data_IF_139410477166
#
_entry.id   IF_139410477166
#
_cell.length_a   1.000
_cell.length_b   1.000
_cell.length_c   1.000
_cell.angle_alpha   90.00
_cell.angle_beta   90.00
_cell.angle_gamma   90.00
#
_symmetry.space_group_name_H-M   'P 1'
#
loop_
_entity.id
_entity.type
_entity.pdbx_description
1 polymer ?
#
# COMPACT_ATOMS: atom_id res chain seq x y z
N UNK A 1 15.60 15.17 9.95
CA UNK A 1 14.97 15.24 8.84
C UNK A 1 14.46 14.06 8.09
N UNK A 2 12.67 13.96 7.47
CA UNK A 2 12.58 12.86 6.47
C UNK A 2 13.20 12.91 5.46
N UNK A 3 13.89 11.73 5.43
CA UNK A 3 14.84 11.41 4.19
C UNK A 3 14.92 9.96 3.86
N UNK A 4 14.82 9.64 2.12
CA UNK A 4 14.90 8.51 1.99
C UNK A 4 15.87 8.63 1.08
N UNK A 5 16.82 9.34 0.76
CA UNK A 5 17.64 9.33 0.08
C UNK A 5 18.69 7.99 0.15
N UNK A 6 19.19 7.69 -1.30
CA UNK A 6 19.44 6.45 -1.65
C UNK A 6 19.19 5.51 -1.33
N UNK A 7 17.74 5.43 -1.11
CA UNK A 7 17.16 4.07 -1.09
C UNK A 7 16.23 3.83 -1.84
N UNK A 8 16.24 2.35 -2.18
CA UNK A 8 15.35 1.86 -3.70
C UNK A 8 13.99 1.14 -3.25
N UNK A 9 13.37 2.18 -3.60
CA UNK A 9 11.49 1.27 -3.45
C UNK A 9 11.16 1.15 -4.32
N UNK A 10 9.89 -0.02 -4.20
CA UNK A 10 9.22 -0.73 -4.88
C UNK A 10 7.85 -0.24 -4.44
N UNK A 11 6.63 0.28 -5.00
CA UNK A 11 5.42 0.35 -5.19
C UNK A 11 4.34 0.03 -5.94
N UNK A 12 4.05 -0.91 -5.52
CA UNK A 12 2.59 -1.37 -6.02
C UNK A 12 1.50 -0.91 -5.96
N UNK A 13 1.21 -0.80 -6.85
CA UNK A 13 -0.60 -0.33 -7.32
C UNK A 13 0.50 1.46 -7.67
N UNK A 14 1.52 1.89 -7.70
CA UNK A 14 2.11 3.29 -7.39
C UNK A 14 1.74 4.20 -8.78
N UNK A 15 1.02 3.89 -9.60
CA UNK A 15 0.34 4.34 -11.15
C UNK A 15 -1.04 5.72 -10.39
N UNK A 16 -1.52 4.85 -9.84
CA UNK A 16 -2.41 6.25 -9.68
C UNK A 16 -2.82 6.26 -7.94
N UNK A 17 -3.79 6.99 -7.58
CA UNK A 17 -4.08 7.49 -6.22
C UNK A 17 -3.02 7.29 -5.32
N UNK A 18 -3.54 6.60 -3.94
CA UNK A 18 -2.56 6.55 -2.98
C UNK A 18 -0.63 6.04 -3.32
N UNK A 19 -1.04 4.78 -4.18
CA UNK A 19 0.52 4.68 -4.68
C UNK A 19 1.08 5.21 -5.90
N UNK A 20 0.34 6.23 -6.19
CA UNK A 20 0.90 7.56 -7.16
C UNK A 20 1.82 8.70 -6.27
N UNK A 21 0.68 9.03 -5.40
CA UNK A 21 1.06 10.17 -4.09
C UNK A 21 2.28 9.59 -3.55
N UNK A 22 2.64 8.54 -3.00
CA UNK A 22 3.66 7.87 -2.60
C UNK A 22 5.10 7.76 -3.25
N UNK A 23 4.98 7.22 -4.75
CA UNK A 23 5.89 7.30 -5.78
C UNK A 23 6.43 8.81 -5.47
N UNK A 24 5.49 9.98 -5.78
CA UNK A 24 5.99 11.04 -6.26
C UNK A 24 6.57 11.31 -5.03
N UNK A 25 5.97 11.68 -3.82
CA UNK A 25 6.98 11.66 -2.27
C UNK A 25 8.26 10.90 -1.89
N UNK A 26 8.12 9.97 -2.20
CA UNK A 26 9.37 9.07 -2.02
C UNK A 26 10.48 9.61 -3.61
N UNK A 27 10.32 10.17 -4.35
CA UNK A 27 11.00 10.49 -5.11
C UNK A 27 11.31 12.30 -4.89
N UNK A 28 10.72 12.94 -4.00
CA UNK A 28 10.70 13.91 -3.59
C UNK A 28 12.32 13.85 -2.24
N UNK A 29 11.62 12.77 -1.54
CA UNK A 29 12.75 12.70 -0.78
C UNK A 29 13.94 11.63 -0.90
N UNK A 30 14.45 11.75 -1.82
CA UNK A 30 15.42 11.09 -2.34
C UNK A 30 15.28 9.32 -2.72
N UNK A 31 14.07 8.94 -2.75
CA UNK A 31 14.59 7.60 -2.81
C UNK A 31 14.68 7.09 -4.89
N UNK A 32 15.04 6.08 -5.43
CA UNK A 32 14.50 5.81 -6.41
C UNK A 32 13.57 5.16 -6.60
N UNK A 33 12.58 4.77 -7.54
CA UNK A 33 11.03 3.96 -7.34
C UNK A 33 10.89 2.84 -8.59
N UNK A 34 10.56 2.33 -8.48
CA UNK A 34 10.01 1.20 -9.11
C UNK A 34 8.31 1.03 -8.96
N UNK A 35 7.91 1.79 -10.04
CA UNK A 35 6.31 1.90 -9.97
C UNK A 35 5.68 0.85 -10.37
N UNK A 36 4.73 0.10 -9.93
CA UNK A 36 4.08 -1.49 -10.40
C UNK A 36 2.90 -1.11 -10.66
N UNK A 37 2.27 -1.11 -11.85
CA UNK A 37 1.19 -1.19 -12.55
C UNK A 37 0.66 -2.53 -13.10
N UNK A 38 -0.34 -2.49 -13.49
CA UNK A 38 -1.41 -3.76 -14.16
C UNK A 38 -1.89 -3.22 -15.58
N UNK A 39 -2.75 -2.48 -15.65
CA UNK A 39 -3.27 -2.04 -17.25
C UNK A 39 -3.13 -0.73 -17.48
N UNK A 40 -3.13 -0.06 -17.02
CA UNK A 40 -2.76 1.58 -17.20
C UNK A 40 -1.07 2.44 -17.34
N UNK A 41 -0.53 1.88 -19.08
CA UNK A 41 0.80 2.22 -18.60
C UNK A 41 0.88 3.64 -18.85
N UNK A 42 -0.09 4.85 -19.45
CA UNK A 42 -0.11 6.26 -19.67
C UNK A 42 0.33 6.94 -18.09
N UNK A 43 -0.69 5.99 -17.32
CA UNK A 43 -0.52 6.40 -15.83
C UNK A 43 0.67 6.00 -14.83
N UNK A 44 1.56 4.94 -15.36
CA UNK A 44 2.32 4.57 -14.79
C UNK A 44 3.69 5.25 -15.64
N UNK A 45 3.55 6.03 -16.58
CA UNK A 45 4.71 6.63 -17.24
C UNK A 45 4.26 8.41 -16.67
N UNK A 46 3.35 8.65 -16.40
CA UNK A 46 3.25 10.17 -15.92
C UNK A 46 3.46 10.11 -14.42
N UNK A 47 3.08 8.97 -13.67
CA UNK A 47 3.75 8.54 -12.13
C UNK A 47 5.47 8.94 -12.00
N UNK A 48 5.91 8.32 -12.97
CA UNK A 48 7.70 8.06 -13.25
C UNK A 48 7.85 9.40 -13.62
N UNK A 49 7.10 10.03 -14.57
CA UNK A 49 7.60 11.66 -14.74
C UNK A 49 7.83 12.62 -13.21
N UNK A 50 6.78 11.83 -12.79
CA UNK A 50 6.56 13.16 -11.13
C UNK A 50 7.91 12.54 -10.41
N UNK A 51 8.09 11.53 -10.56
CA UNK A 51 9.87 10.81 -9.59
C UNK A 51 10.65 12.11 -10.20
N UNK A 52 10.70 11.89 -11.13
CA UNK A 52 11.96 12.29 -12.29
C UNK A 52 11.46 13.68 -11.73
N UNK A 53 11.09 14.84 -11.84
CA UNK A 53 10.70 16.01 -11.74
C UNK A 53 10.98 16.43 -10.42
N UNK A 54 11.06 15.49 -9.61
CA UNK A 54 11.50 15.56 -8.26
C UNK A 54 12.93 15.80 -8.03
N UNK A 55 13.70 15.27 -9.25
CA UNK A 55 15.10 14.94 -9.01
C UNK A 55 15.80 13.55 -8.70
N UNK A 56 15.06 13.03 -8.64
CA UNK A 56 15.28 10.81 -8.52
C UNK A 56 15.18 10.38 -9.95
N UNK A 57 15.52 8.70 -9.91
CA UNK A 57 14.71 8.20 -10.83
C UNK A 57 13.92 6.79 -10.65
N UNK A 58 13.01 6.57 -11.60
CA UNK A 58 11.98 5.86 -11.78
C UNK A 58 11.88 4.87 -13.03
N UNK A 59 11.41 3.91 -12.26
CA UNK A 59 10.88 2.80 -13.92
C UNK A 59 9.71 2.45 -13.71
N UNK A 60 8.53 1.92 -14.50
CA UNK A 60 7.76 1.36 -14.94
C UNK A 60 7.36 0.01 -14.88
N UNK A 61 7.07 -1.22 -13.61
CA UNK A 61 7.05 -2.32 -14.03
C UNK A 61 5.61 -2.60 -14.35
N UNK A 62 5.17 -3.24 -15.39
CA UNK A 62 3.97 -3.77 -14.96
C UNK A 62 4.17 -5.07 -15.07
N UNK A 63 3.11 -5.74 -13.89
CA UNK A 63 3.21 -6.97 -12.74
C UNK A 63 1.45 -7.21 -13.14
N UNK A 64 0.85 -7.89 -12.89
CA UNK A 64 -0.55 -8.71 -12.70
C UNK A 64 -0.18 -10.12 -11.86
N UNK A 65 -0.14 -9.08 -10.46
CA UNK A 65 0.34 -9.70 -8.98
C UNK A 65 -0.87 -11.15 -8.25
N UNK A 66 -2.44 -10.92 -9.10
CA UNK A 66 -3.16 -12.12 -8.76
C UNK A 66 -2.12 -13.57 -9.69
N UNK A 67 -1.63 -13.19 -10.61
CA UNK A 67 -0.97 -14.55 -11.25
C UNK A 67 0.56 -15.08 -10.25
N UNK A 68 0.21 -16.16 -9.96
CA UNK A 68 1.29 -16.61 -9.54
C UNK A 68 2.77 -16.50 -10.07
N UNK A 69 3.37 -16.51 -9.05
CA UNK A 69 5.11 -16.36 -9.25
C UNK A 69 5.36 -14.80 -9.53
N UNK A 70 4.63 -14.03 -9.83
CA UNK A 70 4.29 -12.52 -9.92
C UNK A 70 4.69 -11.87 -9.53
N UNK A 71 4.93 -12.18 -7.82
CA UNK A 71 5.29 -11.31 -7.09
C UNK A 71 6.85 -11.60 -6.92
N UNK A 72 7.55 -12.16 -7.21
CA UNK A 72 8.77 -12.80 -7.57
C UNK A 72 9.20 -12.26 -8.74
N UNK A 73 8.65 -12.29 -9.58
CA UNK A 73 9.52 -11.66 -10.70
C UNK A 73 9.39 -9.76 -10.90
N UNK A 74 8.38 -9.79 -10.22
CA UNK A 74 8.23 -8.25 -10.26
C UNK A 74 9.77 -7.28 -9.11
N UNK A 75 9.84 -8.41 -8.05
CA UNK A 75 11.28 -7.93 -7.36
C UNK A 75 12.19 -8.07 -7.74
N UNK A 76 12.58 -9.04 -8.55
CA UNK A 76 13.50 -9.34 -9.22
C UNK A 76 13.89 -7.95 -10.57
N UNK A 77 13.17 -8.01 -11.31
CA UNK A 77 12.59 -6.72 -11.90
C UNK A 77 13.15 -5.53 -11.41
N UNK A 78 12.57 -5.40 -10.33
CA UNK A 78 12.65 -4.30 -9.69
C UNK A 78 14.28 -4.09 -8.86
N UNK A 79 15.04 -4.86 -8.55
CA UNK A 79 16.26 -4.99 -8.31
C UNK A 79 17.33 -4.57 -9.37
N UNK A 80 17.22 -5.66 -10.83
CA UNK A 80 17.82 -5.15 -11.48
C UNK A 80 18.06 -3.87 -12.45
N UNK A 81 16.81 -2.98 -11.83
CA UNK A 81 16.67 -2.22 -13.03
C UNK A 81 17.15 -0.78 -11.49
N UNK A 82 16.73 -0.69 -10.21
CA UNK A 82 17.39 0.30 -8.61
C UNK A 82 18.35 -0.42 -8.19
N UNK A 83 18.81 -1.28 -8.30
CA UNK A 83 19.32 -2.34 -7.13
C UNK A 83 18.67 -2.74 -6.23
N UNK A 84 19.62 -3.32 -5.34
CA UNK A 84 19.22 -3.80 -4.07
C UNK A 84 17.64 -3.27 -3.13
N UNK A 85 16.27 -4.26 -3.22
CA UNK A 85 15.51 -3.33 -2.74
C UNK A 85 15.38 -3.01 -0.90
N UNK A 86 15.35 -2.12 -0.98
CA UNK A 86 15.24 -1.42 0.66
C UNK A 86 14.11 -1.24 1.09
N UNK A 87 12.98 -0.60 0.40
CA UNK A 87 11.54 -0.10 1.05
C UNK A 87 10.62 -0.76 -0.16
N UNK A 88 9.92 -1.44 0.20
CA UNK A 88 8.62 -2.41 -0.07
C UNK A 88 7.45 -1.69 0.17
N UNK A 89 6.50 -1.14 -0.69
CA UNK A 89 5.19 -0.74 -0.70
C UNK A 89 3.89 -1.25 -0.96
N UNK A 90 3.30 -2.26 -0.36
CA UNK A 90 2.09 -2.71 -0.63
C UNK A 90 1.19 -1.84 -0.68
N UNK A 91 0.78 -1.13 -1.98
CA UNK A 91 -0.49 -0.45 -2.02
C UNK A 91 -1.71 -0.66 -3.61
N UNK A 92 -1.15 -1.91 -4.04
CA UNK A 92 -2.22 -1.70 -4.55
C UNK A 92 -3.61 -2.72 -3.96
N UNK A 93 -4.33 -2.68 -4.60
CA UNK A 93 -5.92 -4.00 -3.97
C UNK A 93 -7.23 -3.48 -5.01
N UNK A 94 -8.20 -4.55 -4.85
CA UNK A 94 -9.16 -4.04 -5.79
C UNK A 94 -10.57 -3.76 -4.42
N UNK A 95 -11.78 -3.20 -4.40
CA UNK A 95 -12.77 -2.32 -3.58
C UNK A 95 -13.97 -2.60 -4.87
N UNK A 96 -14.69 -4.04 -4.53
CA UNK A 96 -16.13 -4.17 -5.42
C UNK A 96 -17.20 -4.12 -4.19
N UNK A 97 -18.45 -3.88 -4.08
CA UNK A 97 -19.32 -4.40 -3.64
C UNK A 97 -19.90 -6.00 -3.64
N UNK A 98 -20.15 -6.32 -2.99
CA UNK A 98 -21.11 -7.79 -2.83
C UNK A 98 -21.71 -8.00 -1.60
N UNK A 99 -22.89 -7.60 -1.37
CA UNK A 99 -23.23 -8.89 -0.12
C UNK A 99 -23.31 -10.08 0.20
N UNK A 100 -23.34 -10.26 1.16
CA UNK A 100 -22.72 -11.89 1.69
C UNK A 100 -23.59 -12.60 1.44
N UNK A 101 -25.16 -12.18 1.09
CA UNK A 101 -26.29 -12.85 0.65
C UNK A 101 -25.86 -13.53 -0.97
N UNK A 102 -25.94 -12.47 -1.67
CA UNK A 102 -25.15 -13.21 -2.76
C UNK A 102 -23.99 -12.95 -3.75
N UNK A 103 -23.01 -12.94 -2.70
CA UNK A 103 -21.54 -12.91 -3.10
C UNK A 103 -21.03 -14.37 -3.62
N UNK A 104 -20.65 -14.59 -4.39
CA UNK A 104 -20.27 -15.79 -5.00
C UNK A 104 -18.46 -16.00 -4.36
N UNK A 105 -18.89 -17.48 -4.68
CA UNK A 105 -17.03 -17.65 -4.71
C UNK A 105 -15.98 -17.13 -5.38
N UNK A 106 -15.93 -17.29 -6.17
CA UNK A 106 -15.47 -16.27 -7.17
C UNK A 106 -14.95 -15.09 -6.76
N UNK A 107 -15.80 -14.05 -6.42
CA UNK A 107 -15.38 -13.17 -6.07
C UNK A 107 -14.81 -12.88 -5.01
N UNK A 108 -15.44 -13.87 -3.89
CA UNK A 108 -14.72 -14.02 -2.73
C UNK A 108 -13.26 -14.31 -3.00
N UNK A 109 -12.94 -15.34 -3.56
CA UNK A 109 -11.44 -15.81 -4.05
C UNK A 109 -10.71 -14.67 -4.68
N UNK A 110 -11.36 -13.93 -5.88
CA UNK A 110 -10.37 -12.40 -6.42
C UNK A 110 -10.13 -11.89 -4.99
N UNK A 111 -11.04 -11.29 -4.28
CA UNK A 111 -10.89 -10.52 -3.72
C UNK A 111 -9.72 -10.60 -2.67
N UNK A 112 -9.84 -12.59 -2.01
CA UNK A 112 -8.47 -12.68 -1.28
C UNK A 112 -7.30 -12.99 -2.18
N UNK A 113 -7.64 -13.63 -3.14
CA UNK A 113 -6.08 -13.72 -4.52
C UNK A 113 -5.72 -12.10 -4.35
N UNK A 114 -6.46 -11.64 -5.01
CA UNK A 114 -5.62 -9.80 -5.07
C UNK A 114 -5.18 -8.82 -3.87
N UNK A 115 -6.05 -8.93 -2.61
CA UNK A 115 -5.84 -7.99 -1.50
C UNK A 115 -4.96 -8.64 -0.70
N UNK A 116 -4.67 -9.89 -0.83
CA UNK A 116 -3.97 -10.76 0.47
C UNK A 116 -3.19 -11.71 0.04
N UNK A 117 -3.09 -12.33 -0.62
CA UNK A 117 -2.41 -13.50 -1.20
C UNK A 117 -1.37 -12.79 -1.91
N UNK A 118 -1.44 -11.49 -2.82
CA UNK A 118 -0.45 -11.25 -3.65
C UNK A 118 0.64 -10.64 -2.60
N UNK A 119 -0.18 -9.71 -1.82
CA UNK A 119 0.55 -8.69 -0.62
C UNK A 119 1.65 -9.85 0.25
N UNK A 120 1.31 -10.90 0.71
CA UNK A 120 1.60 -11.85 1.76
C UNK A 120 2.71 -12.75 0.41
N UNK A 121 2.58 -12.97 -1.12
CA UNK A 121 3.98 -13.10 -1.77
C UNK A 121 4.87 -12.21 -1.90
N UNK A 122 4.51 -10.90 -2.21
CA UNK A 122 5.71 -9.62 -1.97
C UNK A 122 6.48 -9.66 -0.63
N UNK A 123 5.82 -9.37 0.26
CA UNK A 123 6.36 -10.25 1.70
C UNK A 123 6.79 -11.18 1.91
N UNK A 124 7.07 -11.95 1.06
CA UNK A 124 8.27 -13.55 1.50
C UNK A 124 9.18 -12.57 0.45
N UNK A 125 8.58 -12.52 -0.66
CA UNK A 125 9.85 -12.43 -1.60
C UNK A 125 10.78 -11.21 -1.41
N UNK A 126 9.98 -9.94 -0.90
CA UNK A 126 10.84 -9.01 -0.18
C UNK A 126 11.94 -9.21 0.68
N UNK A 127 11.38 -10.12 2.18
CA UNK A 127 11.68 -10.52 2.96
C UNK A 127 12.94 -11.14 2.51
N UNK A 128 12.89 -11.99 1.80
CA UNK A 128 14.05 -13.53 0.96
C UNK A 128 15.12 -12.27 0.20
N UNK A 129 15.01 -11.18 0.14
CA UNK A 129 16.14 -10.49 -0.83
C UNK A 129 16.32 -9.12 0.49
N UNK A 130 15.70 -9.65 1.61
CA UNK A 130 16.30 -8.20 2.42
C UNK A 130 16.86 -9.00 3.70
N UNK A 131 16.84 -9.96 4.28
CA UNK A 131 17.33 -10.64 5.35
C UNK A 131 18.68 -10.60 4.92
N UNK A 132 19.46 -11.28 3.71
CA UNK A 132 20.63 -11.66 3.86
C UNK A 132 21.92 -10.20 3.93
N UNK A 133 21.22 -9.41 3.87
CA UNK A 133 21.56 -7.58 4.40
C UNK A 133 21.31 -7.55 5.83
N UNK A 134 20.41 -8.16 6.68
CA UNK A 134 20.04 -7.76 7.69
C UNK A 134 19.17 -6.63 8.35
N UNK A 135 18.42 -5.40 6.46
CA UNK A 135 17.78 -4.04 7.02
C UNK A 135 16.86 -4.28 5.39
N UNK A 136 15.95 -3.46 5.98
CA UNK A 136 14.79 -3.63 5.33
C UNK A 136 13.20 -2.92 5.40
N UNK A 137 12.45 -2.43 4.31
CA UNK A 137 11.37 -1.87 5.14
C UNK A 137 10.49 -2.53 4.40
N UNK A 138 8.95 -2.45 5.09
CA UNK A 138 7.93 -3.09 4.27
C UNK A 138 6.69 -2.11 5.20
N UNK A 139 6.07 -1.89 4.20
CA UNK A 139 5.13 -0.95 4.75
C UNK A 139 3.32 -1.60 3.66
N UNK A 140 2.48 -2.00 4.51
CA UNK A 140 1.25 -1.99 3.98
C UNK A 140 0.61 -1.33 4.11
N UNK A 141 -0.54 -1.11 2.95
CA UNK A 141 -1.67 -0.46 2.98
C UNK A 141 -2.91 -0.95 3.09
N UNK A 142 -3.10 -1.19 4.33
CA UNK A 142 -4.39 -1.50 4.58
C UNK A 142 -5.90 -0.75 4.68
N UNK A 143 -6.87 -1.05 5.46
CA UNK A 143 -7.89 0.03 5.14
C UNK A 143 -8.83 -0.01 6.97
N UNK A 144 -9.44 1.19 7.34
CA UNK A 144 -10.60 1.07 8.39
C UNK A 144 -11.49 -0.19 8.11
N UNK A 145 -11.60 -0.37 6.98
CA UNK A 145 -12.54 -2.00 6.52
C UNK A 145 -11.92 -2.94 7.22
N UNK A 146 -10.39 -3.14 7.44
CA UNK A 146 -9.54 -4.35 8.04
C UNK A 146 -9.95 -3.77 9.72
N UNK A 147 -10.17 -2.77 10.23
CA UNK A 147 -10.67 -2.12 11.54
C UNK A 147 -11.54 -2.59 12.13
N UNK A 148 -12.47 -2.17 11.25
CA UNK A 148 -14.35 -2.15 12.11
C UNK A 148 -14.83 -3.09 10.92
N UNK A 149 -14.66 -3.58 9.85
CA UNK A 149 -15.65 -4.40 9.11
C UNK A 149 -16.79 -3.33 8.31
N UNK A 150 -16.98 -3.38 6.97
CA UNK A 150 -17.63 -2.92 5.89
C UNK A 150 -18.75 -3.26 5.35
N UNK A 151 -20.31 -2.98 5.52
CA UNK A 151 -21.14 -3.51 4.84
C UNK A 151 -21.34 -3.37 3.36
N UNK A 152 -21.93 -4.80 2.90
CA UNK A 152 -21.64 -4.65 1.53
C UNK A 152 -20.05 -5.38 1.35
N UNK A 153 -19.03 -5.37 2.00
CA UNK A 153 -17.58 -5.24 1.67
C UNK A 153 -17.09 -6.54 2.44
N UNK A 154 -18.05 -7.43 2.89
CA UNK A 154 -16.82 -8.05 4.12
C UNK A 154 -16.06 -8.96 3.50
N UNK A 155 -16.17 -9.71 2.04
CA UNK A 155 -14.28 -10.35 1.87
C UNK A 155 -13.68 -8.93 1.58
N UNK A 156 -13.26 -7.99 1.47
CA UNK A 156 -12.53 -6.77 1.47
C UNK A 156 -12.14 -6.71 2.79
N UNK A 157 -13.15 -6.41 3.82
CA UNK A 157 -12.90 -5.92 5.35
C UNK A 157 -11.94 -7.21 5.82
N UNK A 158 -12.49 -8.15 5.61
CA UNK A 158 -11.72 -9.70 6.16
C UNK A 158 -10.03 -10.29 5.61
N UNK A 159 -10.09 -9.91 3.99
CA UNK A 159 -8.59 -9.66 2.91
C UNK A 159 -8.06 -8.28 3.79
N UNK A 160 -8.39 -6.85 4.59
CA UNK A 160 -7.71 -5.94 5.05
C UNK A 160 -7.01 -6.12 6.38
N UNK A 161 -8.87 -6.91 7.12
CA UNK A 161 -8.34 -7.71 8.16
C UNK A 161 -7.13 -8.55 8.47
N UNK A 162 -6.93 -9.36 7.15
CA UNK A 162 -5.95 -10.04 7.97
C UNK A 162 -4.30 -9.14 7.35
N UNK A 163 -4.26 -8.66 6.34
CA UNK A 163 -3.36 -7.91 6.03
C UNK A 163 -3.04 -6.95 7.63
N UNK A 164 -3.61 -6.34 8.47
CA UNK A 164 -3.74 -5.64 9.75
C UNK A 164 -3.07 -7.28 10.68
N UNK A 165 -3.33 -8.20 10.72
CA UNK A 165 -2.91 -9.84 11.34
C UNK A 165 -1.00 -10.00 10.90
N UNK A 166 -1.74 -10.27 9.88
CA UNK A 166 0.30 -10.37 8.74
C UNK A 166 1.49 -9.05 9.59
N UNK A 167 0.72 -8.11 9.17
CA UNK A 167 1.43 -6.97 9.65
C UNK A 167 2.36 -7.18 11.33
N UNK A 168 1.37 -7.80 12.01
CA UNK A 168 1.93 -7.78 13.31
C UNK A 168 2.92 -9.29 13.67
N UNK A 169 2.65 -10.04 12.61
CA UNK A 169 3.14 -11.49 13.04
C UNK A 169 4.60 -11.31 11.99
N UNK A 170 4.63 -10.36 10.58
CA UNK A 170 5.81 -10.49 10.36
C UNK A 170 6.98 -9.09 10.91
N UNK A 171 5.90 -7.95 11.29
CA UNK A 171 7.02 -7.78 12.84
C UNK A 171 7.47 -7.93 13.43
N UNK A 172 6.92 -8.99 14.04
CA UNK A 172 7.55 -9.96 15.19
C UNK A 172 8.43 -10.98 14.81
N UNK A 173 8.25 -11.27 13.63
CA UNK A 173 9.36 -12.74 12.87
C UNK A 173 10.54 -11.73 12.66
N UNK A 174 10.80 -10.91 11.65
CA UNK A 174 11.20 -10.02 11.06
C UNK A 174 12.00 -9.14 11.60
N UNK A 175 11.67 -8.05 12.94
CA UNK A 175 12.30 -7.67 13.81
C UNK A 175 13.48 -7.51 13.97
N UNK A 176 13.65 -8.99 15.11
CA UNK A 176 14.72 -9.48 15.50
C UNK A 176 16.00 -9.84 14.01
N UNK A 177 15.42 -9.67 13.08
CA UNK A 177 16.53 -10.38 12.26
C UNK A 177 17.16 -9.08 11.10
N UNK A 178 16.38 -7.73 11.32
CA UNK A 178 16.69 -6.28 11.01
C UNK A 178 15.83 -5.74 9.66
N UNK A 179 14.58 -6.11 10.00
CA UNK A 179 13.89 -5.93 8.89
C UNK A 179 12.33 -5.02 9.77
N UNK A 180 11.72 -4.20 9.39
CA UNK A 180 10.53 -3.16 9.60
C UNK A 180 9.91 -4.23 9.22
N UNK A 181 8.83 -4.03 9.55
CA UNK A 181 7.07 -3.72 9.07
C UNK A 181 6.22 -3.43 9.82
N UNK A 182 5.29 -2.33 9.05
CA UNK A 182 4.08 -1.63 9.41
C UNK A 182 3.46 -1.31 8.94
N UNK A 183 1.93 -1.15 8.53
CA UNK A 183 0.96 -0.97 8.06
C UNK A 183 0.58 0.60 8.21
N UNK A 184 -0.15 1.28 7.12
CA UNK A 184 -1.17 2.20 7.41
C UNK A 184 -2.55 1.43 7.34
N UNK A 185 -3.85 2.41 7.94
CA UNK A 185 -5.02 2.29 7.59
C UNK A 185 -5.77 3.58 7.52
N UNK A 186 -5.88 3.56 5.75
CA UNK A 186 -6.85 4.94 5.40
C UNK A 186 -8.01 4.65 5.74
N UNK A 187 -8.91 5.67 6.15
CA UNK A 187 -10.12 5.95 5.63
C UNK A 187 -10.99 6.39 4.28
N UNK A 188 -12.02 7.11 4.36
CA UNK A 188 -12.29 7.74 2.93
C UNK A 188 -10.93 8.24 2.15
N UNK A 189 -10.58 8.35 1.00
CA UNK A 189 -9.95 9.20 0.53
C UNK A 189 -10.16 9.29 -0.94
N UNK A 190 -9.82 10.34 -1.51
CA UNK A 190 -10.42 10.66 -3.07
C UNK A 190 -9.62 10.11 -3.89
N UNK A 191 -9.75 9.40 -4.33
CA UNK A 191 -8.95 8.34 -5.64
C UNK A 191 -10.38 7.71 -6.26
N UNK A 192 -9.61 7.52 -8.01
CA UNK A 192 -10.71 6.75 -8.81
C UNK A 192 -11.55 5.32 -8.43
N UNK A 193 -10.86 4.56 -7.33
CA UNK A 193 -11.55 3.91 -6.74
C UNK A 193 -13.03 3.91 -6.03
N UNK A 194 -12.77 5.57 -5.20
CA UNK A 194 -13.55 5.98 -4.00
C UNK A 194 -14.76 6.83 -5.29
N UNK A 195 -14.27 6.98 -5.43
CA UNK A 195 -14.77 8.92 -6.50
C UNK A 195 -16.27 8.71 -6.61
N UNK A 196 -17.03 7.71 -7.01
CA UNK A 196 -18.26 7.37 -7.23
C UNK A 196 -18.96 7.63 -5.50
N UNK A 197 -18.31 7.02 -4.93
CA UNK A 197 -19.35 6.48 -3.30
C UNK A 197 -19.20 8.31 -2.55
N UNK A 198 -17.77 8.26 -3.05
CA UNK A 198 -17.82 9.78 -2.40
C UNK A 198 -18.42 11.00 -2.86
N UNK A 199 -18.61 10.96 -4.26
CA UNK A 199 -19.46 12.09 -5.00
C UNK A 199 -20.85 11.87 -5.29
N UNK A 200 -21.34 10.59 -5.13
CA UNK A 200 -23.30 10.24 -5.11
C UNK A 200 -24.00 10.78 -3.69
N UNK A 201 -25.00 10.28 -3.53
CA UNK A 201 -26.27 10.41 -2.61
C UNK A 201 -25.17 10.25 -1.47
N UNK A 202 -24.19 9.52 -1.17
CA UNK A 202 -23.46 8.80 0.02
C UNK A 202 -22.72 10.24 0.85
N UNK A 203 -22.01 11.12 -0.01
CA UNK A 203 -21.78 12.11 0.37
C UNK A 203 -21.24 12.79 1.67
N UNK A 204 -22.58 13.21 1.71
CA UNK A 204 -22.79 13.73 2.94
C UNK A 204 -22.90 12.40 4.37
N UNK A 205 -23.04 11.93 4.27
CA UNK A 205 -23.37 10.27 5.49
C UNK A 205 -21.14 9.89 5.55
N UNK A 206 -21.03 10.01 4.72
CA UNK A 206 -19.36 10.07 4.51
C UNK A 206 -18.44 10.85 4.94
N UNK A 207 -18.81 12.25 4.86
CA UNK A 207 -18.37 13.47 5.41
C UNK A 207 -18.59 13.71 6.94
N UNK A 208 -19.93 12.96 7.03
CA UNK A 208 -20.13 13.05 8.49
C UNK A 208 -19.85 11.98 9.84
N UNK A 209 -19.37 10.66 8.91
CA UNK A 209 -18.65 9.67 9.86
C UNK A 209 -16.99 10.12 10.16
N UNK A 210 -16.74 11.48 9.84
CA UNK A 210 -15.00 11.77 9.50
C UNK A 210 -15.34 12.77 10.54
N UNK A 211 -14.25 12.89 11.63
CA UNK A 211 -14.38 13.79 11.97
C UNK A 211 -13.49 15.25 11.60
N UNK A 212 -12.75 14.84 11.45
CA UNK A 212 -11.88 15.72 10.08
C UNK A 212 -12.73 16.81 9.03
N UNK A 213 -14.06 16.56 8.42
CA UNK A 213 -15.35 16.71 7.79
C UNK A 213 -15.08 16.98 6.63
N UNK A 214 -13.70 15.86 5.92
CA UNK A 214 -13.76 15.71 4.64
C UNK A 214 -12.75 14.31 4.48
N UNK A 215 -13.23 13.72 3.07
CA UNK A 215 -12.46 12.70 2.56
C UNK A 215 -11.24 13.20 3.19
N UNK A 216 -9.66 11.83 3.42
CA UNK A 216 -8.43 12.22 2.99
C UNK A 216 -7.88 12.46 1.39
N UNK A 217 -7.14 13.14 1.16
CA UNK A 217 -6.22 13.15 -0.52
C UNK A 217 -5.46 11.87 -0.18
N UNK A 218 -4.77 11.12 -1.45
CA UNK A 218 -3.75 10.66 -1.58
C UNK A 218 -2.85 11.02 -0.72
N UNK A 219 -2.21 12.53 -0.89
CA UNK A 219 -0.83 13.08 -0.36
C UNK A 219 -0.79 13.01 1.19
N UNK A 220 -2.26 12.97 1.90
CA UNK A 220 -2.42 13.12 3.52
C UNK A 220 -2.14 11.72 3.77
N UNK A 221 -2.08 10.40 2.97
CA UNK A 221 -1.35 9.29 3.23
C UNK A 221 -0.25 8.83 2.92
N UNK A 222 0.35 9.29 2.31
CA UNK A 222 1.76 9.63 1.71
C UNK A 222 2.65 9.73 2.47
N UNK A 223 2.34 10.73 3.12
CA UNK A 223 3.30 11.21 4.50
C UNK A 223 3.87 10.21 5.64
N UNK A 224 2.30 9.71 6.34
CA UNK A 224 2.32 8.60 6.95
C UNK A 224 3.48 7.51 6.69
N UNK A 225 2.82 7.02 5.19
CA UNK A 225 4.17 5.74 4.43
C UNK A 225 5.37 6.42 4.51
N UNK A 226 5.76 7.57 3.76
CA UNK A 226 7.41 7.91 4.27
C UNK A 226 7.55 8.38 5.61
N UNK A 227 6.76 8.65 6.39
CA UNK A 227 7.13 8.25 7.68
C UNK A 227 7.58 6.72 8.09
N UNK A 228 6.76 5.71 8.13
CA UNK A 228 7.29 4.26 8.27
C UNK A 228 8.22 3.81 7.52
N UNK A 229 8.58 4.08 6.37
CA UNK A 229 9.48 3.80 5.32
C UNK A 229 10.73 3.97 6.04
N UNK A 230 11.21 5.62 6.94
CA UNK A 230 12.20 6.43 7.00
C UNK A 230 12.53 5.66 8.28
N UNK A 231 13.87 6.59 8.62
CA UNK A 231 14.63 5.61 9.57
C UNK A 231 14.30 6.59 11.26
N UNK A 232 13.47 7.90 10.87
CA UNK A 232 12.59 7.87 11.81
C UNK A 232 11.42 7.34 12.81
N UNK A 233 10.71 6.23 11.90
CA UNK A 233 10.21 4.93 12.33
C UNK A 233 10.49 3.52 12.81
N UNK A 234 12.14 4.07 13.02
CA UNK A 234 13.30 2.66 13.52
C UNK A 234 12.73 1.86 14.63
N UNK A 235 12.07 2.61 15.28
CA UNK A 235 11.63 1.66 16.79
C UNK A 235 10.30 1.41 16.42
N UNK A 236 9.62 1.34 15.34
CA UNK A 236 8.20 0.68 15.05
C UNK A 236 8.30 -0.43 14.31
N UNK A 237 7.44 -1.32 14.98
CA UNK A 237 7.28 -2.60 14.61
C UNK A 237 5.73 -3.74 14.32
N UNK A 238 5.41 -3.72 13.67
CA UNK A 238 4.01 -4.46 13.89
C UNK A 238 2.80 -3.22 14.46
N UNK A 239 3.00 -2.41 13.78
CA UNK A 239 2.14 -1.03 14.37
C UNK A 239 1.09 -0.82 12.67
N UNK A 240 -0.34 -0.19 12.71
CA UNK A 240 -1.07 -0.13 12.67
C UNK A 240 -1.32 1.79 12.67
N UNK A 241 -1.17 2.16 11.86
CA UNK A 241 -1.26 3.42 11.62
C UNK A 241 -2.21 3.77 10.90
N UNK A 242 -3.10 4.09 11.93
CA UNK A 242 -5.01 4.74 11.00
C UNK A 242 -4.60 6.03 10.77
N UNK A 243 -5.15 6.44 9.47
CA UNK A 243 -5.00 7.34 8.61
C UNK A 243 -6.08 7.85 7.89
N UNK A 244 -7.22 8.30 9.07
CA UNK A 244 -8.95 8.44 8.69
C UNK A 244 -9.49 9.60 8.50
N UNK A 245 -8.68 10.59 9.29
CA UNK A 245 -9.44 12.19 9.85
C UNK A 245 -10.31 11.57 11.02
N UNK A 246 -10.17 10.50 11.95
CA UNK A 246 -10.99 10.27 12.86
C UNK A 246 -11.87 9.11 12.84
N UNK A 247 -12.48 8.94 11.60
CA UNK A 247 -13.06 8.30 11.24
C UNK A 247 -13.42 6.54 12.08
N UNK A 248 -12.57 6.03 12.62
CA UNK A 248 -12.28 4.91 13.16
C UNK A 248 -11.13 5.26 14.41
N UNK A 249 -11.04 5.16 15.62
CA UNK A 249 -10.88 5.67 16.73
C UNK A 249 -10.57 3.85 17.59
N UNK A 250 -9.31 3.06 17.07
CA UNK A 250 -8.59 2.19 17.72
C UNK A 250 -7.65 2.62 18.36
N UNK A 251 -7.69 1.55 19.74
CA UNK A 251 -6.72 1.68 20.86
C UNK A 251 -5.96 0.22 20.72
#
# INVERSE_FOLDING_TARGET
>A
MLSLAGRNALVTGGSRGIGRAISALFGRLGARVAVAYVRDGAAAREAVADVEAAGSSAVALQADLAVEGEAERLVARAEDALGPLDVLVASHGIWKRAPIDTMTPAEWDEMLRVNLGSVAALCAEAARRMLPRGSGTIVLVTSTAGQRGEPFHAHYAAAKGAVIALTKSLGSELGPRGLRVNCVAPGWVTTDMTREAIETTAAESVRRAIPRGHPGTPEEIAGPVAFLASDLASYLHGQVLSVNGGAVLVG
#
